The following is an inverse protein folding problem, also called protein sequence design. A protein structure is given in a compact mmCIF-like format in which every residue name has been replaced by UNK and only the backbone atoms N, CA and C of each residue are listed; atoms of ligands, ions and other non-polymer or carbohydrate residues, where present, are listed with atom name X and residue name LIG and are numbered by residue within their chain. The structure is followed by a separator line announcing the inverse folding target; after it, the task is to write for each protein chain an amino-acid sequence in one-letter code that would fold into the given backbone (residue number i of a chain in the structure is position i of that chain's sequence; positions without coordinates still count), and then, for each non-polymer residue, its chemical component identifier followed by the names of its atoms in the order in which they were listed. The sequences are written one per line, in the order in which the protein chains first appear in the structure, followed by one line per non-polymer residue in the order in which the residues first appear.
data_IF_478496774602
#
_entry.id   IF_478496774602
#
_cell.length_a   1.000
_cell.length_b   1.000
_cell.length_c   1.000
_cell.angle_alpha   90.00
_cell.angle_beta   90.00
_cell.angle_gamma   90.00
#
_symmetry.space_group_name_H-M   'P 1'
#
loop_
_entity.id
_entity.type
_entity.pdbx_description
1 polymer ?
#
# COMPACT_ATOMS: atom_id res chain seq x y z
N UNK A 1 -34.92 51.89 -27.25
CA UNK A 1 -34.91 51.05 -28.66
C UNK A 1 -35.13 51.60 -29.72
N UNK A 2 -36.75 52.16 -29.46
CA UNK A 2 -37.32 53.16 -31.09
C UNK A 2 -36.38 53.86 -31.61
N UNK A 3 -36.08 54.51 -31.03
CA UNK A 3 -34.71 55.91 -31.97
C UNK A 3 -33.99 55.05 -32.57
N UNK A 4 -32.89 54.69 -31.90
CA UNK A 4 -31.98 53.58 -32.83
C UNK A 4 -32.35 52.51 -33.44
N UNK A 5 -33.59 51.76 -33.48
CA UNK A 5 -34.29 51.05 -34.59
C UNK A 5 -34.37 52.64 -35.89
N UNK A 6 -35.52 53.09 -35.84
CA UNK A 6 -35.58 53.92 -36.82
C UNK A 6 -34.46 54.91 -37.61
N UNK A 7 -33.65 55.23 -36.54
CA UNK A 7 -32.22 55.50 -37.18
C UNK A 7 -31.66 54.23 -38.54
N UNK A 8 -31.99 53.13 -37.65
CA UNK A 8 -31.21 52.00 -38.48
C UNK A 8 -32.39 51.85 -39.71
N UNK A 9 -33.55 51.84 -39.47
CA UNK A 9 -34.11 51.82 -40.91
C UNK A 9 -33.88 52.66 -41.66
N UNK A 10 -33.77 54.02 -41.62
CA UNK A 10 -33.31 55.47 -42.64
C UNK A 10 -32.01 54.85 -43.17
N UNK A 11 -31.03 54.50 -42.33
CA UNK A 11 -29.67 53.88 -42.99
C UNK A 11 -29.83 52.70 -44.08
N UNK A 12 -30.74 51.81 -43.71
CA UNK A 12 -30.97 50.82 -44.15
C UNK A 12 -31.59 51.22 -45.44
N UNK A 13 -33.05 52.11 -45.42
CA UNK A 13 -33.60 52.23 -46.93
C UNK A 13 -32.49 53.19 -47.80
N UNK A 14 -31.83 54.15 -47.49
CA UNK A 14 -30.65 54.57 -48.43
C UNK A 14 -29.71 53.82 -48.99
N UNK A 15 -29.43 52.92 -47.93
CA UNK A 15 -28.28 52.11 -48.71
C UNK A 15 -28.67 51.31 -49.74
N UNK A 16 -29.81 50.36 -48.94
CA UNK A 16 -30.35 49.97 -50.25
C UNK A 16 -30.53 50.88 -51.45
N UNK A 17 -31.44 51.74 -51.47
CA UNK A 17 -31.58 52.74 -52.79
C UNK A 17 -30.51 52.84 -53.40
N UNK A 18 -29.18 53.57 -52.62
CA UNK A 18 -27.83 53.34 -53.22
C UNK A 18 -27.43 51.92 -54.10
N UNK A 19 -27.90 51.05 -53.41
CA UNK A 19 -27.29 50.06 -53.71
C UNK A 19 -28.04 49.47 -55.22
N UNK A 20 -29.36 49.81 -55.52
CA UNK A 20 -29.87 49.11 -56.38
C UNK A 20 -30.10 50.80 -57.73
N UNK A 21 -29.50 51.55 -57.61
CA UNK A 21 -28.86 52.50 -58.20
C UNK A 21 -27.98 52.47 -59.05
N UNK A 22 -26.76 52.16 -58.24
CA UNK A 22 -25.74 51.96 -58.80
C UNK A 22 -25.17 50.52 -59.67
N UNK A 23 -26.44 49.55 -59.58
CA UNK A 23 -25.81 48.52 -60.36
C UNK A 23 -25.51 47.26 -59.88
N UNK A 24 -25.09 46.28 -60.54
CA UNK A 24 -24.40 44.91 -60.39
C UNK A 24 -23.01 45.40 -59.68
N UNK A 25 -22.12 45.97 -59.95
CA UNK A 25 -21.26 46.45 -59.28
C UNK A 25 -21.35 46.72 -58.02
N UNK A 26 -22.58 46.97 -57.67
CA UNK A 26 -22.44 47.52 -55.99
C UNK A 26 -21.97 47.32 -54.84
N UNK A 27 -21.20 47.85 -54.14
CA UNK A 27 -20.46 47.16 -52.67
C UNK A 27 -21.75 46.83 -51.74
N UNK A 28 -21.22 45.17 -51.49
CA UNK A 28 -22.43 45.00 -50.43
C UNK A 28 -21.85 45.57 -49.03
N UNK A 29 -20.52 45.92 -49.03
CA UNK A 29 -20.07 46.51 -47.64
C UNK A 29 -21.24 47.30 -46.70
N UNK A 30 -22.01 48.00 -47.36
CA UNK A 30 -22.95 48.75 -46.69
C UNK A 30 -23.87 47.92 -46.06
N UNK A 31 -23.98 46.91 -46.49
CA UNK A 31 -25.56 46.01 -46.23
C UNK A 31 -24.82 44.75 -45.04
N UNK A 32 -23.56 44.58 -45.32
CA UNK A 32 -22.56 44.09 -44.15
C UNK A 32 -22.40 44.77 -42.49
N UNK A 33 -22.78 46.33 -43.28
CA UNK A 33 -22.05 47.03 -41.78
C UNK A 33 -23.24 47.12 -41.28
N UNK A 34 -24.39 47.04 -41.71
CA UNK A 34 -25.80 47.28 -41.35
C UNK A 34 -26.12 45.80 -40.31
N UNK A 35 -25.88 44.75 -40.96
CA UNK A 35 -25.97 43.80 -40.36
C UNK A 35 -25.43 43.80 -39.27
N UNK A 36 -24.04 43.98 -38.87
CA UNK A 36 -22.85 44.16 -37.75
C UNK A 36 -24.01 45.09 -37.00
N UNK A 37 -24.22 46.32 -37.02
CA UNK A 37 -25.14 47.52 -36.10
C UNK A 37 -26.41 46.34 -35.80
N UNK A 38 -26.98 46.10 -36.78
CA UNK A 38 -28.38 44.69 -36.20
C UNK A 38 -28.10 44.16 -35.12
N UNK A 39 -26.37 43.15 -35.14
CA UNK A 39 -26.18 42.40 -33.94
C UNK A 39 -26.20 42.95 -33.01
N UNK A 40 -25.49 44.50 -32.78
CA UNK A 40 -25.31 44.97 -31.92
C UNK A 40 -26.26 45.25 -31.04
N UNK A 41 -27.69 45.76 -31.91
CA UNK A 41 -28.63 46.47 -31.39
C UNK A 41 -29.81 44.95 -30.91
N UNK A 42 -29.26 43.78 -30.95
CA UNK A 42 -30.03 42.46 -31.00
C UNK A 42 -30.77 42.79 -31.45
N UNK A 43 -31.14 42.83 -32.67
CA UNK A 43 -31.94 42.50 -33.85
C UNK A 43 -31.63 40.79 -34.76
N UNK A 44 -33.28 40.68 -34.59
CA UNK A 44 -32.78 39.04 -35.31
C UNK A 44 -33.39 39.04 -36.95
N UNK A 45 -33.12 38.18 -37.46
CA UNK A 45 -33.57 38.03 -38.90
C UNK A 45 -34.50 38.65 -39.30
N UNK A 46 -36.04 38.30 -38.63
CA UNK A 46 -37.05 38.82 -38.99
C UNK A 46 -37.19 40.48 -38.21
N UNK A 47 -37.11 40.82 -37.79
CA UNK A 47 -36.56 41.86 -37.54
C UNK A 47 -35.65 43.23 -38.80
N UNK A 48 -34.90 43.07 -39.35
CA UNK A 48 -34.41 43.05 -40.17
C UNK A 48 -35.27 43.01 -41.84
N UNK A 49 -35.71 41.43 -41.73
CA UNK A 49 -37.07 41.26 -42.47
C UNK A 49 -37.84 42.60 -42.68
N UNK A 50 -38.28 42.87 -41.93
CA UNK A 50 -39.30 43.67 -41.57
C UNK A 50 -39.16 45.22 -42.32
N UNK A 51 -37.71 45.49 -41.82
CA UNK A 51 -37.18 46.95 -42.22
C UNK A 51 -36.74 46.73 -43.45
N UNK A 52 -36.05 45.29 -44.06
CA UNK A 52 -36.03 45.48 -45.45
C UNK A 52 -37.60 45.58 -46.48
N UNK A 53 -38.61 44.75 -45.31
CA UNK A 53 -40.04 45.26 -46.54
C UNK A 53 -40.66 46.39 -46.50
N UNK A 54 -40.04 46.98 -45.26
CA UNK A 54 -40.71 48.69 -45.07
C UNK A 54 -39.74 49.79 -45.92
N UNK A 55 -38.18 49.54 -46.31
CA UNK A 55 -37.30 49.74 -47.03
C UNK A 55 -38.00 50.05 -48.55
N UNK A 56 -38.79 48.24 -49.04
CA UNK A 56 -39.08 48.27 -50.31
C UNK A 56 -40.78 48.71 -50.56
N UNK A 57 -41.05 49.16 -49.56
CA UNK A 57 -42.72 49.77 -49.94
C UNK A 57 -42.16 51.27 -49.98
N UNK A 58 -40.96 51.78 -49.53
CA UNK A 58 -41.04 53.23 -49.93
C UNK A 58 -40.21 53.08 -51.50
N UNK A 59 -40.04 52.21 -51.95
CA UNK A 59 -39.28 52.55 -52.98
C UNK A 59 -39.86 51.40 -54.97
N UNK A 60 -40.83 50.45 -54.47
CA UNK A 60 -41.52 50.50 -55.07
C UNK A 60 -42.81 51.57 -55.60
N UNK A 61 -43.06 52.52 -54.59
CA UNK A 61 -43.83 53.68 -55.63
C UNK A 61 -43.03 54.32 -56.49
N UNK A 62 -41.65 53.43 -57.21
CA UNK A 62 -40.80 54.83 -58.45
C UNK A 62 -40.43 53.66 -59.29
N UNK A 63 -40.31 52.31 -59.79
CA UNK A 63 -39.75 51.90 -60.94
C UNK A 63 -40.44 50.58 -61.37
N UNK A 64 -40.19 49.84 -62.28
CA UNK A 64 -39.79 48.19 -63.33
C UNK A 64 -39.39 46.96 -62.55
N UNK A 65 -39.77 46.12 -62.83
CA UNK A 65 -39.64 45.07 -61.56
C UNK A 65 -38.61 43.40 -61.49
N UNK A 66 -38.16 43.44 -62.46
CA UNK A 66 -37.19 42.06 -62.15
C UNK A 66 -35.69 42.66 -61.94
N UNK A 67 -35.10 43.53 -62.30
CA UNK A 67 -33.51 43.02 -61.74
C UNK A 67 -33.40 43.59 -61.07
N UNK A 68 -34.38 44.61 -59.68
CA UNK A 68 -34.41 45.38 -58.77
C UNK A 68 -34.26 44.58 -57.61
N UNK A 69 -36.02 43.11 -57.83
CA UNK A 69 -35.63 42.13 -57.08
C UNK A 69 -34.39 41.59 -56.71
N UNK A 70 -33.94 40.97 -57.32
CA UNK A 70 -32.60 40.04 -57.74
C UNK A 70 -32.14 40.68 -56.49
N UNK A 71 -31.19 42.44 -56.70
CA UNK A 71 -30.41 43.15 -56.19
C UNK A 71 -31.10 43.29 -54.56
N UNK A 72 -32.31 43.59 -54.45
CA UNK A 72 -32.61 43.60 -53.09
C UNK A 72 -32.48 42.56 -52.36
N UNK A 73 -32.70 41.47 -52.96
CA UNK A 73 -32.48 40.04 -52.26
C UNK A 73 -30.92 40.01 -51.58
N UNK A 74 -30.14 40.03 -52.54
CA UNK A 74 -28.70 39.78 -52.75
C UNK A 74 -28.34 40.93 -51.33
N UNK A 75 -28.58 41.92 -51.27
CA UNK A 75 -28.61 43.21 -50.41
C UNK A 75 -28.99 42.48 -49.08
N UNK A 76 -30.27 41.93 -49.10
CA UNK A 76 -30.84 41.51 -47.67
C UNK A 76 -30.07 39.92 -47.24
N UNK A 77 -29.82 39.55 -47.88
CA UNK A 77 -28.70 38.31 -47.73
C UNK A 77 -27.56 38.30 -47.57
N UNK A 78 -26.82 39.55 -47.46
CA UNK A 78 -25.70 40.12 -46.89
C UNK A 78 -26.10 40.95 -45.68
N UNK A 79 -27.01 41.71 -45.22
CA UNK A 79 -27.59 41.97 -44.39
C UNK A 79 -27.54 41.24 -43.21
N UNK A 80 -28.20 40.18 -43.67
CA UNK A 80 -28.78 38.71 -42.16
C UNK A 80 -27.57 37.77 -42.29
N UNK A 81 -26.20 38.44 -42.85
CA UNK A 81 -24.85 37.32 -42.57
C UNK A 81 -24.60 37.60 -41.34
N UNK A 82 -24.20 38.54 -40.61
CA UNK A 82 -23.69 38.82 -39.47
C UNK A 82 -24.64 38.44 -38.41
N UNK A 83 -25.85 38.14 -38.62
CA UNK A 83 -26.78 37.59 -37.25
C UNK A 83 -26.68 36.11 -37.54
N UNK A 84 -26.71 35.45 -38.79
CA UNK A 84 -26.49 33.69 -38.89
C UNK A 84 -25.39 33.31 -38.23
N UNK A 85 -24.56 34.48 -38.67
CA UNK A 85 -23.40 33.96 -38.03
C UNK A 85 -23.04 33.76 -36.58
N UNK A 86 -23.57 34.48 -36.03
CA UNK A 86 -23.93 34.61 -34.60
C UNK A 86 -24.53 33.43 -33.85
N UNK A 87 -26.12 32.88 -34.59
CA UNK A 87 -26.23 32.03 -34.46
C UNK A 87 -25.87 30.83 -34.53
N UNK A 88 -25.09 30.46 -35.49
CA UNK A 88 -24.34 29.67 -35.23
C UNK A 88 -23.25 29.60 -34.33
N UNK A 89 -22.80 30.46 -34.12
CA UNK A 89 -21.15 30.59 -33.53
C UNK A 89 -22.22 29.67 -32.10
N UNK A 90 -23.31 31.19 -31.87
CA UNK A 90 -24.20 30.16 -30.13
C UNK A 90 -24.53 28.81 -29.86
N UNK A 91 -24.75 28.31 -31.51
CA UNK A 91 -25.61 27.02 -30.86
C UNK A 91 -24.39 25.50 -31.10
N UNK A 92 -23.45 26.19 -31.76
CA UNK A 92 -21.64 25.64 -31.69
C UNK A 92 -21.12 25.22 -30.14
N UNK A 93 -21.48 26.91 -29.57
CA UNK A 93 -20.86 26.59 -28.21
C UNK A 93 -21.83 25.85 -27.17
N UNK A 94 -23.76 26.24 -27.41
CA UNK A 94 -24.56 25.31 -26.18
C UNK A 94 -23.88 23.56 -26.92
N UNK A 95 -23.75 23.60 -27.76
CA UNK A 95 -23.59 22.09 -28.24
C UNK A 95 -22.26 21.34 -27.50
N UNK A 96 -21.00 22.26 -27.44
CA UNK A 96 -19.79 22.09 -26.31
C UNK A 96 -20.10 22.00 -25.10
N UNK A 97 -20.85 23.00 -25.17
CA UNK A 97 -21.47 23.15 -23.02
C UNK A 97 -21.93 21.88 -23.02
N UNK A 98 -22.94 21.49 -23.34
CA UNK A 98 -23.67 20.41 -23.35
C UNK A 98 -22.67 19.43 -23.25
N UNK A 99 -21.74 18.55 -24.24
CA UNK A 99 -20.70 17.53 -24.17
C UNK A 99 -19.94 17.87 -22.77
N UNK A 100 -18.90 18.92 -22.30
CA UNK A 100 -18.35 19.27 -21.24
C UNK A 100 -19.50 18.93 -20.72
N UNK A 101 -20.42 19.25 -20.07
CA UNK A 101 -21.43 18.76 -18.76
C UNK A 101 -21.68 17.28 -18.25
N UNK A 102 -21.77 16.80 -19.74
CA UNK A 102 -22.43 15.43 -19.93
C UNK A 102 -20.58 14.54 -19.30
N UNK A 103 -19.42 15.05 -19.94
CA UNK A 103 -18.31 14.71 -19.32
C UNK A 103 -17.43 15.15 -17.76
N UNK A 104 -18.06 16.47 -17.18
CA UNK A 104 -18.25 16.34 -15.63
C UNK A 104 -18.98 15.61 -14.71
N UNK A 105 -20.51 14.76 -15.85
CA UNK A 105 -21.31 14.59 -14.69
C UNK A 105 -20.67 13.03 -14.70
N UNK A 106 -19.98 12.31 -15.64
CA UNK A 106 -19.63 11.14 -15.81
C UNK A 106 -18.61 11.06 -14.84
N UNK A 107 -17.56 11.91 -14.68
CA UNK A 107 -16.29 12.13 -14.25
C UNK A 107 -16.65 12.25 -12.62
N UNK A 108 -17.83 13.03 -11.85
CA UNK A 108 -17.85 12.68 -10.84
C UNK A 108 -18.86 12.09 -10.26
N UNK A 109 -19.45 11.21 -10.94
CA UNK A 109 -19.57 9.45 -10.45
C UNK A 109 -18.42 8.64 -10.30
N UNK A 110 -17.73 8.63 -11.66
CA UNK A 110 -16.35 7.83 -11.36
C UNK A 110 -15.31 8.26 -9.61
N UNK A 111 -15.39 9.58 -10.13
CA UNK A 111 -14.75 9.89 -8.51
C UNK A 111 -15.33 9.57 -7.65
N UNK A 112 -16.66 9.76 -7.36
CA UNK A 112 -17.53 9.39 -6.09
C UNK A 112 -17.44 7.89 -5.81
N UNK A 113 -17.52 6.94 -7.04
CA UNK A 113 -17.16 5.43 -6.96
C UNK A 113 -15.64 5.37 -6.56
N UNK A 114 -14.69 5.90 -6.79
CA UNK A 114 -13.35 5.72 -6.55
C UNK A 114 -13.24 6.12 -5.38
N UNK A 115 -13.80 7.00 -4.67
CA UNK A 115 -13.47 7.27 -3.43
C UNK A 115 -14.31 7.18 -1.94
N UNK A 116 -15.32 6.47 -3.07
CA UNK A 116 -16.37 5.28 -1.77
C UNK A 116 -15.53 3.83 -1.59
N UNK A 117 -14.65 3.28 -2.74
CA UNK A 117 -13.82 1.79 -2.51
C UNK A 117 -12.06 2.35 -1.99
N UNK A 118 -12.02 3.59 -2.03
CA UNK A 118 -10.82 4.27 -1.23
C UNK A 118 -10.97 3.57 0.08
N UNK A 119 -11.76 4.58 0.37
CA UNK A 119 -12.93 4.92 1.84
C UNK A 119 -13.08 3.58 2.37
N UNK A 120 -13.63 2.29 1.70
CA UNK A 120 -13.39 1.25 2.54
C UNK A 120 -12.01 0.44 2.12
N UNK A 121 -11.23 0.71 1.29
CA UNK A 121 -10.14 -0.06 1.54
C UNK A 121 -8.77 0.10 2.94
N UNK A 122 -8.92 2.16 2.70
CA UNK A 122 -8.51 2.34 4.23
C UNK A 122 -8.79 1.77 5.99
N UNK A 123 -10.60 1.85 5.40
CA UNK A 123 -10.89 0.79 6.98
C UNK A 123 -10.50 -0.72 7.28
N UNK A 124 -10.24 -0.77 5.89
CA UNK A 124 -9.81 -2.68 5.77
C UNK A 124 -8.01 -3.07 6.41
N UNK A 125 -7.47 -1.84 5.61
CA UNK A 125 -5.76 -2.34 6.26
C UNK A 125 -5.95 -1.42 7.33
N UNK A 126 -6.17 -0.35 8.04
CA UNK A 126 -6.69 -0.22 9.27
C UNK A 126 -6.96 -1.29 10.18
N UNK A 127 -7.87 -2.21 9.75
CA UNK A 127 -8.48 -3.58 10.84
C UNK A 127 -7.02 -4.36 10.77
N UNK A 128 -6.23 -4.73 9.56
CA UNK A 128 -5.70 -6.01 9.05
C UNK A 128 -4.20 -5.18 10.27
N UNK A 129 -3.82 -3.84 9.94
CA UNK A 129 -2.96 -3.19 10.67
C UNK A 129 -2.58 -3.84 12.49
N UNK A 130 -4.33 -3.13 12.58
CA UNK A 130 -4.17 -3.63 14.47
C UNK A 130 -4.43 -5.16 14.66
N UNK A 131 -4.69 -5.57 14.10
CA UNK A 131 -4.75 -7.43 14.06
C UNK A 131 -3.08 -7.65 13.84
N UNK A 132 -2.11 -7.32 13.22
CA UNK A 132 -1.28 -7.24 12.84
C UNK A 132 0.09 -7.19 14.00
N UNK A 133 -0.24 -5.78 14.93
CA UNK A 133 0.14 -5.04 15.32
C UNK A 133 0.26 -6.25 16.90
N UNK A 134 -0.96 -6.92 16.74
CA UNK A 134 -1.66 -7.16 18.27
C UNK A 134 -1.01 -8.57 18.10
N UNK A 135 -0.63 -9.60 17.10
CA UNK A 135 0.27 -10.72 16.80
C UNK A 135 1.71 -10.68 16.92
N UNK A 136 2.16 -9.38 16.56
CA UNK A 136 3.89 -9.32 16.97
C UNK A 136 4.21 -8.77 18.31
N UNK A 137 3.22 -8.39 19.23
CA UNK A 137 3.18 -7.71 20.15
C UNK A 137 3.28 -9.41 21.11
N UNK A 138 2.15 -10.48 20.35
CA UNK A 138 2.19 -11.67 20.84
C UNK A 138 2.83 -12.55 20.88
N UNK A 139 3.74 -12.61 19.34
CA UNK A 139 5.38 -13.01 19.32
C UNK A 139 6.44 -12.33 19.58
N UNK A 140 6.10 -11.89 20.12
CA UNK A 140 7.32 -11.36 20.94
C UNK A 140 7.76 -11.83 22.47
N UNK A 141 6.31 -11.51 22.77
CA UNK A 141 6.36 -12.32 24.47
C UNK A 141 6.26 -13.73 24.05
N UNK A 142 6.20 -14.63 23.36
CA UNK A 142 6.24 -15.99 23.42
C UNK A 142 7.73 -16.10 22.88
N UNK A 143 8.56 -15.55 22.13
CA UNK A 143 10.07 -15.37 22.00
C UNK A 143 10.76 -15.24 23.09
N UNK A 144 10.36 -14.22 24.03
CA UNK A 144 11.03 -13.69 25.62
C UNK A 144 10.83 -14.42 26.94
N UNK A 145 9.60 -15.42 26.73
CA UNK A 145 9.52 -16.66 27.40
C UNK A 145 9.99 -18.30 26.72
N UNK A 146 10.15 -18.37 25.42
CA UNK A 146 10.73 -19.15 25.19
C UNK A 146 12.45 -19.04 25.35
N UNK A 147 13.33 -17.72 25.10
CA UNK A 147 14.26 -17.42 25.66
C UNK A 147 14.50 -17.35 27.35
N UNK A 148 13.87 -17.30 27.52
CA UNK A 148 13.82 -17.22 29.58
C UNK A 148 14.20 -19.08 29.84
N UNK A 149 12.76 -19.76 29.27
CA UNK A 149 12.80 -21.09 29.43
C UNK A 149 14.32 -21.61 29.03
N UNK A 150 14.72 -21.45 27.47
CA UNK A 150 15.91 -22.14 27.34
C UNK A 150 17.06 -21.84 28.34
N UNK A 151 17.13 -20.51 28.77
CA UNK A 151 18.24 -19.95 29.60
C UNK A 151 18.09 -21.16 30.95
N UNK A 152 16.71 -20.92 31.64
CA UNK A 152 16.41 -21.88 32.45
C UNK A 152 16.90 -23.25 32.72
N UNK A 153 16.79 -24.10 31.88
CA UNK A 153 16.81 -25.61 31.03
C UNK A 153 18.39 -25.13 30.82
N UNK A 154 19.09 -24.71 30.48
CA UNK A 154 20.98 -24.80 29.99
C UNK A 154 21.31 -24.28 31.74
N UNK A 155 20.75 -23.80 32.94
CA UNK A 155 21.44 -23.44 33.85
C UNK A 155 20.96 -24.84 35.00
N UNK A 156 19.42 -25.22 34.87
CA UNK A 156 19.67 -26.57 35.24
C UNK A 156 20.17 -27.92 34.90
N UNK A 157 20.55 -27.88 33.00
CA UNK A 157 21.16 -28.94 33.04
C UNK A 157 22.76 -28.89 33.63
N UNK A 158 23.17 -27.45 33.58
CA UNK A 158 24.27 -27.36 33.64
C UNK A 158 24.79 -27.93 35.56
N UNK A 159 24.09 -27.28 36.30
CA UNK A 159 23.61 -27.78 37.83
C UNK A 159 24.07 -29.43 37.97
N UNK A 160 22.87 -30.21 37.18
CA UNK A 160 22.73 -31.24 37.34
C UNK A 160 24.11 -32.16 36.86
N UNK A 161 24.78 -31.36 35.27
CA UNK A 161 26.16 -31.97 35.10
C UNK A 161 27.49 -32.02 36.33
N UNK A 162 27.13 -30.33 36.94
CA UNK A 162 28.13 -30.80 37.95
C UNK A 162 28.04 -31.37 39.01
N UNK A 163 26.79 -31.46 39.88
CA UNK A 163 26.44 -31.91 40.82
C UNK A 163 26.83 -33.95 40.39
N UNK A 164 26.73 -34.53 39.03
CA UNK A 164 27.47 -35.83 38.58
C UNK A 164 28.23 -35.80 38.75
N UNK A 165 29.41 -34.80 38.23
CA UNK A 165 30.97 -34.67 38.26
C UNK A 165 31.56 -34.66 39.11
N UNK A 166 30.59 -33.97 40.38
CA UNK A 166 31.49 -33.95 41.95
C UNK A 166 31.05 -35.11 42.51
N UNK A 167 30.19 -35.91 42.31
CA UNK A 167 29.57 -37.07 43.05
C UNK A 167 30.74 -38.14 42.39
N UNK A 168 30.76 -37.95 40.70
CA UNK A 168 31.95 -39.08 40.26
C UNK A 168 33.05 -38.55 41.01
N UNK A 169 34.09 -37.64 41.41
CA UNK A 169 34.93 -37.30 42.00
C UNK A 169 35.36 -38.25 43.18
N UNK A 170 33.78 -37.67 43.67
CA UNK A 170 34.07 -38.67 45.12
C UNK A 170 34.16 -39.94 45.29
N UNK A 171 33.03 -40.35 44.80
CA UNK A 171 33.02 -41.48 44.68
C UNK A 171 34.77 -42.45 44.44
N UNK A 172 34.96 -41.65 43.19
CA UNK A 172 36.47 -42.11 43.00
C UNK A 172 37.79 -41.80 43.96
N UNK A 173 37.71 -40.72 44.32
CA UNK A 173 38.86 -40.46 45.73
C UNK A 173 38.68 -41.82 46.66
N UNK A 174 37.15 -41.70 47.62
CA UNK A 174 36.73 -42.51 48.10
C UNK A 174 37.34 -44.22 47.65
N UNK A 175 37.46 -44.49 46.59
CA UNK A 175 37.49 -45.53 46.00
C UNK A 175 39.22 -45.76 45.88
N UNK A 176 39.78 -44.79 45.50
CA UNK A 176 41.28 -44.76 45.81
C UNK A 176 41.78 -44.97 47.12
N UNK A 177 41.00 -44.46 48.09
CA UNK A 177 41.72 -44.01 49.64
C UNK A 177 41.28 -45.40 50.20
N UNK A 178 40.37 -46.29 50.01
CA UNK A 178 40.10 -47.45 50.37
C UNK A 178 40.76 -48.60 49.66
N UNK A 179 41.10 -48.41 48.26
CA UNK A 179 41.81 -49.61 47.69
C UNK A 179 43.38 -49.25 48.43
N UNK A 180 43.49 -48.35 48.24
CA UNK A 180 45.29 -47.86 48.70
C UNK A 180 45.39 -48.31 50.20
N UNK A 181 44.68 -48.32 51.11
CA UNK A 181 44.60 -48.29 52.75
C UNK A 181 44.40 -50.11 52.91
N UNK A 182 43.81 -50.35 51.70
CA UNK A 182 44.00 -52.04 51.71
C UNK A 182 44.92 -52.76 51.04
N UNK A 183 45.72 -51.81 49.82
CA UNK A 183 46.48 -53.01 49.24
C UNK A 183 48.50 -52.15 50.21
N UNK A 184 48.27 -51.03 51.00
CA UNK A 184 49.16 -51.09 52.40
C UNK A 184 48.92 -51.88 53.40
N UNK A 185 47.82 -52.14 53.67
CA UNK A 185 47.85 -53.38 54.67
C UNK A 185 47.98 -55.13 54.55
N UNK A 186 48.00 -55.12 52.59
CA UNK A 186 48.57 -56.11 52.20
C UNK A 186 50.04 -56.01 52.57
N UNK A 187 50.41 -55.24 51.56
CA UNK A 187 51.96 -55.03 51.43
C UNK A 187 52.40 -54.94 53.37
N UNK A 188 52.31 -54.33 54.41
CA UNK A 188 52.60 -54.52 55.70
C UNK A 188 52.58 -55.93 55.88
N UNK A 189 51.36 -56.75 55.82
CA UNK A 189 51.35 -58.29 55.83
C UNK A 189 52.45 -59.05 55.27
N UNK A 190 52.60 -58.60 54.20
CA UNK A 190 53.61 -59.40 53.45
C UNK A 190 55.08 -59.39 53.94
N UNK A 191 55.77 -57.85 54.35
CA UNK A 191 56.62 -57.78 54.58
C UNK A 191 56.60 -58.61 56.51
N UNK A 192 55.85 -58.53 57.15
CA UNK A 192 55.36 -59.20 57.95
C UNK A 192 55.87 -61.03 57.77
N UNK A 193 55.58 -61.55 56.85
CA UNK A 193 55.23 -62.69 56.37
C UNK A 193 56.80 -63.08 55.87
N UNK A 194 57.62 -62.45 55.10
CA UNK A 194 58.37 -62.33 54.78
C UNK A 194 59.80 -62.56 56.13
N UNK A 195 59.28 -61.67 57.21
CA UNK A 195 60.07 -61.72 58.35
C UNK A 195 60.08 -63.39 59.01
N UNK A 196 58.42 -63.42 58.91
CA UNK A 196 58.29 -65.25 59.46
C UNK A 196 58.76 -66.00 59.00
N UNK A 197 58.28 -66.10 57.76
CA UNK A 197 59.12 -67.36 56.83
C UNK A 197 60.62 -68.25 57.32
N UNK A 198 60.96 -66.92 57.33
CA UNK A 198 62.63 -67.47 57.80
C UNK A 198 62.73 -67.87 59.56
N UNK A 199 61.78 -68.42 60.46
CA UNK A 199 61.38 -68.41 61.86
C UNK A 199 60.51 -69.22 62.26
N UNK A 200 59.18 -69.46 61.70
CA UNK A 200 58.34 -70.26 62.03
C UNK A 200 57.09 -70.23 61.31
N UNK A 201 56.82 -71.76 60.88
CA UNK A 201 55.96 -72.21 59.75
C UNK A 201 54.02 -71.89 60.36
N UNK A 202 54.04 -71.84 61.55
CA UNK A 202 52.85 -71.72 62.07
C UNK A 202 52.02 -70.34 62.04
N UNK A 203 53.09 -69.15 62.74
CA UNK A 203 52.64 -67.94 61.98
C UNK A 203 52.51 -67.22 60.85
N UNK A 204 53.54 -68.35 59.93
CA UNK A 204 52.93 -68.09 58.26
C UNK A 204 52.09 -68.52 57.94
N UNK A 205 51.69 -69.31 58.30
CA UNK A 205 49.99 -69.88 57.64
C UNK A 205 49.02 -68.89 58.39
N UNK A 206 49.23 -68.18 59.86
CA UNK A 206 48.02 -67.43 60.29
C UNK A 206 48.07 -66.10 59.36
N UNK A 207 49.61 -65.43 59.18
CA UNK A 207 49.42 -64.13 58.53
C UNK A 207 49.22 -64.79 56.87
N UNK A 208 49.11 -65.50 56.44
CA UNK A 208 48.66 -65.90 55.14
C UNK A 208 46.88 -65.73 55.08
N UNK A 209 46.36 -66.54 55.66
CA UNK A 209 45.06 -66.30 55.93
C UNK A 209 44.36 -64.88 56.45
N UNK A 210 45.38 -64.24 56.67
CA UNK A 210 45.09 -63.22 57.63
C UNK A 210 44.72 -62.19 56.04
N UNK A 211 45.70 -62.10 55.37
CA UNK A 211 46.39 -61.10 54.02
C UNK A 211 44.79 -62.04 52.95
N UNK A 212 45.03 -62.87 52.95
CA UNK A 212 43.68 -63.87 52.12
C UNK A 212 42.13 -62.49 52.26
N UNK A 213 42.45 -62.69 53.91
CA UNK A 213 41.06 -61.92 54.47
C UNK A 213 41.01 -60.34 53.99
N UNK A 214 41.85 -59.57 53.87
CA UNK A 214 42.19 -58.39 53.41
C UNK A 214 41.55 -57.99 52.47
N UNK A 215 42.20 -59.12 51.21
CA UNK A 215 42.44 -59.30 49.42
C UNK A 215 40.46 -59.78 49.40
N UNK A 216 40.02 -60.63 50.35
CA UNK A 216 38.37 -60.35 50.00
C UNK A 216 37.63 -59.59 50.04
N UNK A 217 38.41 -58.34 51.08
CA UNK A 217 37.72 -57.42 52.05
C UNK A 217 37.35 -56.61 50.65
N UNK A 218 38.44 -55.85 50.12
CA UNK A 218 38.89 -55.34 49.29
C UNK A 218 37.94 -55.68 48.03
N UNK A 219 37.50 -56.90 47.53
CA UNK A 219 37.20 -57.50 46.11
C UNK A 219 35.28 -57.35 46.17
N UNK A 220 35.21 -57.42 47.88
CA UNK A 220 34.04 -56.81 48.47
C UNK A 220 33.71 -55.54 48.35
N UNK A 221 34.40 -54.34 48.64
CA UNK A 221 33.98 -53.24 48.89
C UNK A 221 34.39 -52.78 47.26
N UNK A 222 34.94 -52.62 45.80
CA UNK A 222 34.94 -52.80 44.49
C UNK A 222 33.62 -53.03 44.24
N UNK A 223 33.23 -53.97 44.70
CA UNK A 223 31.81 -54.83 44.02
C UNK A 223 30.33 -53.89 44.89
N UNK A 224 30.60 -53.30 46.31
CA UNK A 224 29.53 -52.62 46.71
C UNK A 224 30.19 -51.08 46.07
N UNK A 225 31.03 -50.74 45.48
CA UNK A 225 30.90 -49.27 44.64
C UNK A 225 30.90 -49.71 42.87
N UNK A 226 31.11 -50.54 42.16
CA UNK A 226 30.49 -51.18 41.23
C UNK A 226 29.03 -51.24 41.39
N UNK A 227 27.93 -51.17 41.61
CA UNK A 227 26.58 -51.58 42.47
C UNK A 227 25.79 -50.07 42.37
N UNK A 228 26.76 -48.84 43.61
CA UNK A 228 26.01 -47.35 43.24
C UNK A 228 26.60 -47.18 42.00
N UNK A 229 27.67 -47.12 41.14
CA UNK A 229 27.59 -46.57 40.16
C UNK A 229 27.16 -47.19 39.35
N UNK A 230 26.49 -48.32 39.04
CA UNK A 230 25.46 -48.87 38.04
C UNK A 230 24.10 -48.52 38.64
N UNK A 231 23.11 -48.15 39.89
CA UNK A 231 22.15 -47.65 39.87
C UNK A 231 22.28 -46.21 39.76
N UNK A 232 22.90 -45.75 39.78
CA UNK A 232 22.85 -44.16 39.39
C UNK A 232 23.11 -43.78 37.94
N UNK A 233 22.91 -45.43 36.75
CA UNK A 233 23.04 -44.94 35.53
C UNK A 233 21.63 -45.59 35.11
N UNK A 234 20.78 -45.98 35.26
CA UNK A 234 19.38 -46.31 35.42
C UNK A 234 17.98 -45.36 36.09
N UNK A 235 18.52 -44.03 36.20
CA UNK A 235 17.14 -43.68 36.69
C UNK A 235 18.01 -42.06 35.83
#
# INVERSE_FOLDING_TARGET
MKRKLIKLSRRYQAALQKHLTQGPQASLQPARQLGRQAVRLGLETLDVARIHEGALAALEASSSRDGIIKRSEIFFAEAVTPIEKTHHAALNAATRLNQVNKTLDRRTVDLAASNRSLKQSIVHRKTVEKALKKSEGHSKKLLEESRRLQKHLRHLTHRILTAQEDKRKKISRDLQDEIGQTLLGINVRLLTLKKEATVNAEGFKKDIASTQRLADKAKRSIKRFAREIGKHHEA
#
